data_IF_062904384807
#
_entry.id   IF_062904384807
#
_cell.length_a   1.000
_cell.length_b   1.000
_cell.length_c   1.000
_cell.angle_alpha   90.00
_cell.angle_beta   90.00
_cell.angle_gamma   90.00
#
_symmetry.space_group_name_H-M   'P 1'
#
loop_
_entity.id
_entity.type
_entity.pdbx_description
1 polymer ?
#
# COMPACT_ATOMS: atom_id res chain seq x y z
N UNK A 1 1.52 15.21 3.50
CA UNK A 1 1.91 13.19 3.33
C UNK A 1 1.25 12.13 2.90
N UNK A 2 1.11 11.99 1.92
CA UNK A 2 0.56 10.71 1.48
C UNK A 2 0.46 9.59 2.31
N UNK A 3 -0.02 8.49 2.72
CA UNK A 3 0.22 7.01 2.95
C UNK A 3 0.30 5.76 2.43
N UNK A 4 1.11 5.31 1.84
CA UNK A 4 1.13 3.91 0.71
C UNK A 4 1.16 2.70 1.27
N UNK A 5 0.39 1.84 1.35
CA UNK A 5 0.70 0.31 1.61
C UNK A 5 1.05 -0.35 0.93
N UNK A 6 1.90 -1.25 0.47
CA UNK A 6 1.75 -2.45 -0.62
C UNK A 6 1.88 -3.41 -0.01
N UNK A 7 0.77 -4.50 -0.18
CA UNK A 7 0.63 -6.02 0.20
C UNK A 7 1.56 -6.54 -1.03
N UNK A 8 2.30 -7.39 -0.70
CA UNK A 8 2.51 -8.39 -1.46
C UNK A 8 2.99 -9.79 -0.60
N UNK A 9 2.66 -10.91 -1.03
CA UNK A 9 3.30 -11.93 -0.68
C UNK A 9 4.65 -12.20 0.12
N UNK A 10 4.91 -12.05 1.17
CA UNK A 10 6.00 -11.57 2.42
C UNK A 10 7.33 -12.17 1.46
N UNK A 11 7.99 -11.60 1.07
CA UNK A 11 8.86 -11.52 0.36
C UNK A 11 10.45 -10.64 -0.25
N UNK A 12 11.44 -11.15 0.00
CA UNK A 12 12.45 -9.92 -0.01
C UNK A 12 12.27 -9.10 -1.24
N UNK A 13 11.34 -9.36 -2.69
CA UNK A 13 11.39 -8.42 -3.89
C UNK A 13 10.80 -7.07 -3.59
N UNK A 14 10.05 -7.24 -2.66
CA UNK A 14 8.70 -6.04 -1.83
C UNK A 14 9.49 -5.05 -1.27
N UNK A 15 10.64 -5.60 -0.50
CA UNK A 15 11.44 -4.15 -0.20
C UNK A 15 12.63 -3.62 -0.95
N UNK A 16 12.94 -4.04 -2.13
CA UNK A 16 13.29 -3.73 -3.07
C UNK A 16 12.75 -2.19 -3.65
N UNK A 17 11.23 -2.89 -4.22
CA UNK A 17 10.14 -1.93 -4.85
C UNK A 17 9.76 -0.69 -3.91
N UNK A 18 9.44 -1.21 -2.68
CA UNK A 18 9.43 0.10 -1.51
C UNK A 18 10.79 1.05 -1.37
N UNK A 19 11.96 0.54 -1.58
CA UNK A 19 13.19 1.87 -1.48
C UNK A 19 13.08 2.34 -2.88
N UNK A 20 12.35 1.96 -3.97
CA UNK A 20 13.20 2.39 -5.44
C UNK A 20 11.89 3.83 -5.12
N UNK A 21 10.71 3.30 -4.73
CA UNK A 21 9.30 4.60 -4.21
C UNK A 21 9.64 5.18 -3.31
N UNK A 22 10.53 4.99 -2.24
CA UNK A 22 10.73 5.90 -1.36
C UNK A 22 11.72 6.58 -2.13
N UNK A 23 12.62 6.42 -2.75
CA UNK A 23 13.65 7.23 -3.88
C UNK A 23 12.92 8.08 -4.13
N UNK A 24 12.25 7.36 -5.35
CA UNK A 24 11.20 8.63 -6.35
C UNK A 24 10.51 9.73 -5.80
N UNK A 25 10.16 8.94 -4.50
CA UNK A 25 9.17 10.22 -3.92
C UNK A 25 9.73 11.27 -3.44
N UNK A 26 11.41 10.88 -2.94
CA UNK A 26 12.01 12.03 -2.57
C UNK A 26 12.80 13.15 -3.60
N UNK A 27 13.04 12.30 -4.77
CA UNK A 27 13.39 12.90 -6.43
C UNK A 27 12.75 13.90 -6.53
N UNK A 28 11.63 13.64 -6.80
CA UNK A 28 10.26 14.16 -7.02
C UNK A 28 9.77 15.02 -6.16
N UNK A 29 9.97 15.13 -4.90
CA UNK A 29 9.61 16.06 -4.05
C UNK A 29 7.74 15.61 -3.26
N UNK A 30 7.60 14.72 -3.25
CA UNK A 30 6.44 14.06 -2.98
C UNK A 30 6.41 13.78 -1.78
N UNK A 31 5.73 14.50 -0.96
CA UNK A 31 5.79 13.87 0.63
C UNK A 31 4.44 12.72 0.89
N UNK A 32 5.45 11.30 0.54
CA UNK A 32 4.75 10.31 0.69
C UNK A 32 5.28 9.18 1.42
N UNK A 33 4.91 8.71 2.65
CA UNK A 33 5.17 7.80 3.13
C UNK A 33 4.74 5.84 2.56
N UNK A 34 5.97 5.23 2.09
CA UNK A 34 5.77 4.04 1.34
C UNK A 34 5.79 2.58 2.42
N UNK A 35 5.20 1.78 2.43
CA UNK A 35 5.50 1.11 3.60
C UNK A 35 4.95 -0.60 2.73
N UNK A 36 5.94 -1.84 2.71
CA UNK A 36 5.06 -3.12 2.10
C UNK A 36 5.08 -3.64 3.87
N UNK A 37 3.96 -4.58 3.54
CA UNK A 37 3.47 -5.48 4.38
C UNK A 37 2.76 -6.73 4.39
N UNK A 38 2.53 -7.79 5.00
CA UNK A 38 1.80 -8.95 4.48
C UNK A 38 0.73 -8.85 4.37
N UNK A 39 -0.66 -9.15 4.06
CA UNK A 39 -1.71 -9.10 3.64
C UNK A 39 -2.50 -9.27 5.29
N UNK A 40 -1.61 -10.52 6.27
CA UNK A 40 -2.11 -10.80 7.91
C UNK A 40 -2.02 -9.36 8.66
N UNK A 41 -1.05 -8.71 8.51
CA UNK A 41 -0.23 -7.74 8.83
C UNK A 41 -0.85 -5.84 8.29
N UNK A 42 -1.85 -6.11 7.13
CA UNK A 42 -2.90 -5.16 6.65
C UNK A 42 -3.16 -4.02 7.76
N UNK A 43 -4.20 -5.04 8.42
CA UNK A 43 -5.46 -4.91 9.36
C UNK A 43 -4.80 -3.89 10.50
N UNK A 44 -3.94 -3.94 10.98
CA UNK A 44 -3.03 -2.85 11.81
C UNK A 44 -1.99 -1.66 11.03
N UNK A 45 -2.16 -1.66 9.61
CA UNK A 45 -1.79 -0.10 9.08
C UNK A 45 -3.27 0.08 8.37
N UNK A 46 -4.19 -0.71 8.44
CA UNK A 46 -5.24 -0.09 7.42
C UNK A 46 -6.12 1.48 7.96
N UNK A 47 -5.91 1.71 8.94
CA UNK A 47 -6.34 3.03 9.23
C UNK A 47 -5.42 4.30 8.53
N UNK A 48 -4.04 3.89 8.70
CA UNK A 48 -2.60 4.59 8.27
C UNK A 48 -2.68 4.30 6.76
N UNK A 49 -3.57 3.79 6.06
CA UNK A 49 -3.46 3.56 4.59
C UNK A 49 -4.33 4.53 3.61
N UNK A 50 -3.52 5.33 2.90
CA UNK A 50 -4.48 6.26 2.45
C UNK A 50 -4.95 5.52 0.90
N UNK A 51 -3.75 4.94 0.40
CA UNK A 51 -4.02 4.27 -0.67
C UNK A 51 -2.97 2.69 -0.47
N UNK A 52 -3.97 1.54 -0.79
CA UNK A 52 -3.70 0.25 -1.03
C UNK A 52 -3.25 -0.13 -1.55
N UNK A 53 -2.10 -0.44 -2.17
CA UNK A 53 -1.65 -1.10 -3.42
C UNK A 53 -1.39 -2.51 -3.12
N UNK A 54 -2.16 -3.61 -4.08
CA UNK A 54 -2.12 -5.11 -4.36
C UNK A 54 -0.82 -5.35 -4.92
N UNK A 55 -0.23 -6.50 -4.67
CA UNK A 55 1.35 -7.08 -5.26
C UNK A 55 0.36 -8.05 -6.56
N UNK A 56 0.84 -8.16 -7.64
CA UNK A 56 0.06 -8.92 -8.54
C UNK A 56 -0.10 -10.65 -7.97
N UNK A 57 0.56 -11.13 -7.09
CA UNK A 57 0.86 -12.63 -6.46
C UNK A 57 -0.98 -12.66 -5.93
N UNK A 58 -1.24 -11.21 -5.12
CA UNK A 58 -2.05 -11.19 -4.35
C UNK A 58 -3.36 -10.77 -4.70
N UNK A 59 -3.56 -10.43 -5.99
CA UNK A 59 -4.68 -9.98 -7.22
C UNK A 59 -6.21 -10.22 -6.55
N UNK A 60 -6.23 -11.74 -6.10
CA UNK A 60 -7.39 -12.38 -5.96
C UNK A 60 -8.14 -11.44 -4.27
N UNK A 61 -6.92 -10.61 -3.67
CA UNK A 61 -7.86 -9.89 -2.61
C UNK A 61 -8.09 -8.84 -3.14
N UNK A 62 -8.67 -8.00 -4.27
CA UNK A 62 -8.73 -7.33 -4.57
C UNK A 62 -10.32 -7.28 -4.50
N UNK A 63 -10.98 -8.10 -4.72
CA UNK A 63 -12.51 -7.68 -4.10
C UNK A 63 -12.18 -7.40 -2.91
N UNK A 64 -11.90 -8.40 -1.91
CA UNK A 64 -12.46 -8.44 -0.43
C UNK A 64 -11.83 -6.93 -0.26
N UNK A 65 -10.81 -6.12 -0.38
CA UNK A 65 -10.48 -5.04 -0.22
C UNK A 65 -11.48 -3.84 -0.71
N UNK A 66 -11.60 -3.88 -2.48
CA UNK A 66 -12.57 -3.02 -2.53
C UNK A 66 -13.49 -2.61 -2.12
N UNK A 67 -14.59 -3.44 -1.62
CA UNK A 67 -15.65 -3.37 -1.13
C UNK A 67 -15.66 -2.88 0.65
N UNK A 68 -14.32 -2.82 1.02
CA UNK A 68 -14.04 -2.33 2.40
C UNK A 68 -13.53 -0.84 1.87
N UNK A 69 -12.64 -0.53 1.11
CA UNK A 69 -11.76 0.79 0.54
C UNK A 69 -12.99 1.91 0.10
N UNK A 70 -14.03 1.31 -0.84
CA UNK A 70 -14.78 1.91 -1.31
C UNK A 70 -15.73 3.11 -0.73
N UNK A 71 -16.10 2.70 0.69
CA UNK A 71 -16.40 3.54 1.37
C UNK A 71 -15.67 4.44 2.18
N UNK A 72 -14.63 4.65 1.97
CA UNK A 72 -13.59 5.31 2.42
C UNK A 72 -13.29 6.23 1.11
N UNK A 73 -13.42 6.14 -0.26
CA UNK A 73 -13.00 6.98 -0.96
C UNK A 73 -14.64 7.70 -1.18
N UNK A 74 -14.46 8.87 -1.15
CA UNK A 74 -15.35 10.28 -1.01
C UNK A 74 -16.65 10.17 -0.43
N UNK A 75 -16.37 10.75 0.59
CA UNK A 75 -17.94 11.48 1.13
C UNK A 75 -16.85 13.23 1.64
N UNK A 76 -15.86 13.61 0.84
CA UNK A 76 -16.00 15.06 1.22
C UNK A 76 -15.81 16.01 -0.55
#
# INVERSE_FOLDING_TARGET
MKRITLVCGAGMSTSLLVVKMNEAAKKLSIEAKIIAVAEAELKHHIEDTDVLLLGPQVRFLLGKYKSAYETKGDKS
#
